data_IF_201425553436
#
_entry.id   IF_201425553436
#
_cell.length_a   1.000
_cell.length_b   1.000
_cell.length_c   1.000
_cell.angle_alpha   90.00
_cell.angle_beta   90.00
_cell.angle_gamma   90.00
#
_symmetry.space_group_name_H-M   'P 1'
#
loop_
_entity.id
_entity.type
_entity.pdbx_description
1 polymer ?
#
# COMPACT_ATOMS: atom_id res chain seq x y z
N UNK A 1 13.57 10.25 4.67
CA UNK A 1 12.39 9.23 4.58
C UNK A 1 11.51 9.52 3.36
N UNK A 2 10.95 8.46 2.21
CA UNK A 2 10.56 8.33 1.25
C UNK A 2 9.72 7.96 1.61
N UNK A 3 8.24 8.20 0.92
CA UNK A 3 6.76 8.94 0.73
C UNK A 3 6.62 8.03 -0.94
N UNK A 4 6.16 6.91 -1.14
CA UNK A 4 4.96 6.23 -2.27
C UNK A 4 3.69 6.78 -2.25
N UNK A 5 2.68 6.85 -2.91
CA UNK A 5 1.81 6.27 -3.31
C UNK A 5 1.05 5.91 -4.33
N UNK A 6 0.12 4.88 -4.25
CA UNK A 6 -0.35 4.41 -4.78
C UNK A 6 -1.93 4.13 -5.05
N UNK A 7 -2.94 4.26 -6.40
CA UNK A 7 -4.09 3.74 -6.32
C UNK A 7 -4.46 2.46 -5.92
N UNK A 8 -5.41 1.65 -5.37
CA UNK A 8 -5.92 0.67 -4.74
C UNK A 8 -7.39 0.38 -5.16
N UNK A 9 -7.77 -0.55 -4.96
CA UNK A 9 -8.94 -0.97 -4.47
C UNK A 9 -9.27 -1.53 -3.14
N UNK A 10 -8.37 -1.27 -1.99
CA UNK A 10 -8.37 -1.81 -0.90
C UNK A 10 -9.78 -0.59 -0.63
N UNK A 11 -11.00 -1.03 -0.29
CA UNK A 11 -12.34 -0.36 0.06
C UNK A 11 -12.49 -0.03 1.71
N UNK A 12 -12.52 -1.07 2.76
CA UNK A 12 -12.90 -1.01 3.73
C UNK A 12 -11.62 -1.64 4.75
N UNK A 13 -12.44 -1.49 6.16
CA UNK A 13 -11.24 -1.88 6.95
C UNK A 13 -11.37 -3.68 7.06
N UNK A 14 -11.77 -4.65 6.45
CA UNK A 14 -11.79 -5.73 6.42
C UNK A 14 -10.76 -6.06 5.08
N UNK A 15 -10.65 -5.01 4.27
CA UNK A 15 -9.75 -5.02 3.19
C UNK A 15 -8.22 -5.02 4.11
N UNK A 16 -7.91 -3.34 4.72
CA UNK A 16 -6.98 -3.06 4.82
C UNK A 16 -6.33 -4.40 6.01
N UNK A 17 -6.73 -4.86 6.94
CA UNK A 17 -6.35 -6.32 8.00
C UNK A 17 -6.02 -7.20 6.98
N UNK A 18 -6.78 -7.34 5.53
CA UNK A 18 -6.09 -8.63 4.81
C UNK A 18 -4.93 -8.20 4.01
N UNK A 19 -4.32 -6.86 3.89
CA UNK A 19 -3.14 -6.83 3.50
C UNK A 19 -2.39 -5.90 4.63
N UNK A 20 -2.31 -6.45 5.72
CA UNK A 20 -1.62 -6.14 7.23
C UNK A 20 -0.87 -6.68 7.19
N UNK A 21 -0.57 -8.14 7.23
CA UNK A 21 0.49 -8.98 6.94
C UNK A 21 1.62 -8.60 5.89
N UNK A 22 0.67 -8.69 5.06
CA UNK A 22 1.65 -8.28 3.81
C UNK A 22 2.38 -7.46 3.57
N UNK A 23 2.32 -6.40 4.13
CA UNK A 23 2.56 -4.89 3.92
C UNK A 23 3.69 -4.98 4.78
N UNK A 24 3.22 -5.35 6.24
CA UNK A 24 4.00 -5.51 7.41
C UNK A 24 5.72 -6.31 7.30
N UNK A 25 5.42 -7.42 6.16
CA UNK A 25 6.49 -8.42 5.76
C UNK A 25 7.41 -7.44 5.14
N UNK A 26 7.36 -6.06 4.42
CA UNK A 26 7.28 -5.59 3.22
C UNK A 26 9.27 -4.91 4.43
N UNK A 27 9.64 -5.08 3.79
CA UNK A 27 11.21 -4.91 5.11
C UNK A 27 11.47 -3.33 4.41
N UNK A 28 11.27 -2.75 3.26
CA UNK A 28 10.95 -1.17 2.91
C UNK A 28 10.38 -0.76 3.64
N UNK A 29 9.07 -0.96 3.93
CA UNK A 29 8.52 -0.17 4.51
C UNK A 29 8.07 -0.23 5.74
N UNK A 30 8.24 1.36 6.61
CA UNK A 30 8.32 1.31 7.97
C UNK A 30 6.88 1.60 8.21
N UNK A 31 6.02 2.50 7.62
CA UNK A 31 4.69 2.65 7.77
C UNK A 31 4.08 2.79 6.73
N UNK A 32 2.83 2.66 6.92
CA UNK A 32 2.08 2.43 5.97
C UNK A 32 0.57 3.10 6.01
N UNK A 33 -0.53 3.58 4.96
CA UNK A 33 -1.55 3.67 5.82
C UNK A 33 -2.80 4.10 4.31
N UNK A 34 -3.74 3.78 4.25
CA UNK A 34 -4.52 4.37 3.04
C UNK A 34 -6.13 4.71 3.65
N UNK A 35 -6.27 5.55 2.80
CA UNK A 35 -6.82 6.63 2.65
C UNK A 35 -7.91 6.62 2.25
N UNK A 36 -9.11 5.77 2.90
CA UNK A 36 -10.09 5.05 2.07
C UNK A 36 -11.69 5.92 1.92
N UNK A 37 -11.14 7.37 2.29
CA UNK A 37 -12.15 8.73 2.44
C UNK A 37 -11.82 8.76 0.45
N UNK A 38 -10.73 8.80 -0.13
CA UNK A 38 -10.40 9.14 -0.99
C UNK A 38 -11.06 8.05 -2.17
N UNK A 39 -11.89 8.31 -3.14
CA UNK A 39 -11.84 7.72 -4.69
C UNK A 39 -11.10 6.68 -4.64
N UNK A 40 -10.09 7.20 -4.83
CA UNK A 40 -8.97 6.32 -5.63
C UNK A 40 -8.15 5.38 -4.57
N UNK A 41 -8.75 5.03 -3.88
CA UNK A 41 -8.16 4.25 -2.40
C UNK A 41 -6.70 4.81 -2.27
N UNK A 42 -6.19 5.63 -1.94
CA UNK A 42 -5.31 6.09 -1.66
C UNK A 42 -4.08 5.23 -0.63
N UNK A 43 -3.32 4.28 -1.34
CA UNK A 43 -1.92 3.96 -0.24
C UNK A 43 -0.68 4.62 -0.01
N UNK A 44 -0.25 5.20 0.77
CA UNK A 44 0.87 5.82 1.39
C UNK A 44 2.02 4.98 2.29
N UNK A 45 3.08 4.95 1.57
CA UNK A 45 3.66 4.37 2.09
C UNK A 45 5.64 4.88 2.87
N UNK A 46 5.63 4.87 3.41
CA UNK A 46 6.72 5.28 3.59
C UNK A 46 8.05 4.47 4.49
N UNK A 47 9.26 5.49 4.25
CA UNK A 47 10.42 4.18 4.61
C UNK A 47 12.05 4.76 3.63
N UNK A 48 13.07 4.20 4.62
CA UNK A 48 14.09 4.44 3.95
C UNK A 48 14.73 4.60 2.36
N UNK A 49 14.62 3.08 2.09
CA UNK A 49 14.83 2.84 0.79
C UNK A 49 13.71 1.72 0.17
N UNK A 50 12.55 2.84 -0.18
CA UNK A 50 11.12 2.42 -0.68
C UNK A 50 11.34 1.76 -1.70
N UNK A 51 11.05 0.04 -2.43
CA UNK A 51 10.84 -0.17 -3.43
C UNK A 51 9.12 -0.53 -3.74
N UNK A 52 8.81 0.24 -4.79
CA UNK A 52 7.89 0.00 -5.46
C UNK A 52 7.39 -1.32 -5.79
N UNK A 53 8.29 -2.09 -6.54
CA UNK A 53 8.13 -3.25 -6.41
C UNK A 53 7.43 -4.41 -6.12
N UNK A 54 8.21 -4.21 -4.64
CA UNK A 54 7.43 -4.65 -3.06
C UNK A 54 7.01 -4.32 -2.66
N UNK A 55 6.19 -3.27 -2.18
CA UNK A 55 4.98 -2.57 -2.26
C UNK A 55 3.66 -3.25 -3.05
N UNK A 56 4.07 -3.62 -4.71
CA UNK A 56 2.96 -3.84 -5.62
C UNK A 56 3.07 -5.42 -5.43
N UNK A 57 4.27 -6.26 -5.06
CA UNK A 57 3.58 -7.69 -5.24
C UNK A 57 3.03 -7.82 -3.58
N UNK A 58 3.56 -7.26 -2.65
CA UNK A 58 2.68 -7.86 -1.65
C UNK A 58 1.08 -7.44 -1.70
N UNK A 59 0.78 -6.53 -2.31
CA UNK A 59 -0.92 -5.98 -2.13
C UNK A 59 -1.25 -6.93 -3.46
N UNK A 60 -0.49 -7.25 -4.16
CA UNK A 60 -1.34 -8.36 -5.23
C UNK A 60 -1.49 -9.89 -4.86
N UNK A 61 -0.43 -10.12 -3.52
CA UNK A 61 -0.35 -11.61 -2.97
C UNK A 61 -1.80 -11.59 -2.19
N UNK A 62 -1.89 -10.31 -1.48
CA UNK A 62 -3.02 -10.18 -1.01
C UNK A 62 -4.67 -9.95 -1.69
N UNK A 63 -4.36 -9.93 -3.03
CA UNK A 63 -5.59 -10.03 -4.17
C UNK A 63 -5.90 -9.15 -4.02
N UNK A 64 -5.29 -7.71 -3.68
CA UNK A 64 -5.91 -6.56 -4.29
C UNK A 64 -5.28 -5.83 -5.63
N UNK A 65 -5.76 -4.88 -6.45
CA UNK A 65 -5.34 -4.42 -6.85
C UNK A 65 -4.42 -3.19 -6.95
N UNK A 66 -3.59 -3.03 -7.35
CA UNK A 66 -2.74 -1.59 -7.31
C UNK A 66 -1.82 -1.09 -8.13
N UNK A 67 -1.49 0.23 -8.70
CA UNK A 67 -0.95 1.08 -9.64
C UNK A 67 -0.36 2.52 -9.09
N UNK A 68 0.70 2.64 -9.47
CA UNK A 68 1.84 4.06 -8.75
C UNK A 68 1.09 4.84 -9.28
N UNK A 69 0.81 5.73 -7.92
CA UNK A 69 0.27 7.22 -8.42
C UNK A 69 1.01 8.47 -7.97
N UNK A 70 1.56 9.39 -8.45
CA UNK A 70 1.80 10.44 -8.23
C UNK A 70 1.30 11.41 -6.95
N UNK A 71 0.00 10.98 -6.96
CA UNK A 71 -1.00 12.29 -6.30
C UNK A 71 -1.34 11.61 -4.54
#
# INVERSE_FOLDING_TARGET
>A
MQTLKFKTNIKCGGCIAAVTPHLNSAESVEKWEVDTANANKILSVHGENLSEMEVIEKVRKAGYEIEKTEG
#
